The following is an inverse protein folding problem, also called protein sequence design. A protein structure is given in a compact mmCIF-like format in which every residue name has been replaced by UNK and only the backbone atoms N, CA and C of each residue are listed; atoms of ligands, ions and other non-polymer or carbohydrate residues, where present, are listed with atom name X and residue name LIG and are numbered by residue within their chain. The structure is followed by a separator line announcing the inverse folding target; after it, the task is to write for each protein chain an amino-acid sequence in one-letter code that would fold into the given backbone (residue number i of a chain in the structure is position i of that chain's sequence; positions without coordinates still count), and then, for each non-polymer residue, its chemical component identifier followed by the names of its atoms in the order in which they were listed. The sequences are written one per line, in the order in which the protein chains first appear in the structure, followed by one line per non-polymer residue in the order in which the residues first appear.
data_IF_573595240556
#
_entry.id   IF_573595240556
#
_cell.length_a   1.000
_cell.length_b   1.000
_cell.length_c   1.000
_cell.angle_alpha   90.00
_cell.angle_beta   90.00
_cell.angle_gamma   90.00
#
_symmetry.space_group_name_H-M   'P 1'
#
loop_
_entity.id
_entity.type
_entity.pdbx_description
1 polymer ?
#
# COMPACT_ATOMS: atom_id res chain seq x y z
N UNK A 1 1.50 -26.99 -2.53
CA UNK A 1 1.08 -25.40 -3.17
C UNK A 1 -0.24 -24.73 -2.07
N UNK A 2 0.24 -23.60 -1.26
CA UNK A 2 -0.70 -23.09 -0.39
C UNK A 2 -1.84 -22.30 -0.86
N UNK A 3 -2.24 -22.27 -2.03
CA UNK A 3 -2.88 -21.10 -3.33
C UNK A 3 -2.65 -19.65 -2.53
N UNK A 4 -1.74 -19.00 -2.21
CA UNK A 4 -1.09 -17.21 -1.90
C UNK A 4 -0.71 -17.16 -3.18
N UNK A 5 -0.94 -16.33 -3.85
CA UNK A 5 -0.83 -15.10 -4.54
C UNK A 5 -0.19 -14.12 -4.42
N UNK A 6 0.73 -13.56 -5.51
CA UNK A 6 1.25 -12.43 -5.01
C UNK A 6 1.70 -11.98 -6.38
N UNK A 7 1.37 -10.52 -6.33
CA UNK A 7 1.73 -9.75 -7.39
C UNK A 7 2.32 -8.07 -6.97
N UNK A 8 3.66 -7.51 -7.63
CA UNK A 8 3.87 -6.57 -7.24
C UNK A 8 3.88 -5.53 -8.26
N UNK A 9 4.13 -4.49 -8.29
CA UNK A 9 4.40 -3.48 -9.51
C UNK A 9 5.51 -2.07 -8.36
N UNK A 10 6.63 -1.55 -9.02
CA UNK A 10 7.21 -0.70 -8.93
C UNK A 10 6.78 0.66 -9.95
N UNK A 11 7.04 1.74 -9.10
CA UNK A 11 6.82 2.83 -9.66
C UNK A 11 5.81 3.37 -9.36
N UNK A 12 5.47 3.52 -7.91
CA UNK A 12 4.68 4.43 -6.59
C UNK A 12 6.34 4.87 -5.92
N UNK A 13 5.96 6.26 -5.71
CA UNK A 13 6.89 6.77 -4.92
C UNK A 13 6.55 8.19 -3.83
N UNK A 14 7.35 8.13 -2.56
CA UNK A 14 7.00 9.45 -1.92
C UNK A 14 7.36 10.73 -2.38
N UNK A 15 6.87 12.02 -1.64
CA UNK A 15 7.04 13.23 -2.35
C UNK A 15 8.54 13.48 -1.56
N UNK A 16 9.48 14.37 -1.83
CA UNK A 16 10.82 14.82 -1.03
C UNK A 16 11.16 14.84 -0.18
N UNK A 17 9.83 15.65 0.03
CA UNK A 17 9.94 16.08 1.76
C UNK A 17 9.28 14.63 2.89
N UNK A 18 8.91 13.46 2.78
CA UNK A 18 8.59 12.30 3.22
C UNK A 18 9.67 11.54 3.05
N UNK A 19 10.56 11.35 1.81
CA UNK A 19 12.03 10.75 1.79
C UNK A 19 13.10 11.52 2.26
N UNK A 20 12.81 12.85 2.49
CA UNK A 20 13.70 13.45 3.34
C UNK A 20 14.03 12.82 5.05
N UNK A 21 12.50 12.26 5.40
CA UNK A 21 12.41 12.33 6.84
C UNK A 21 12.66 10.59 7.04
N UNK A 22 11.92 9.90 5.83
CA UNK A 22 12.03 7.92 6.44
C UNK A 22 12.50 8.11 4.84
N UNK A 23 14.06 7.82 4.71
CA UNK A 23 14.40 7.63 3.19
C UNK A 23 14.46 6.21 2.66
N UNK A 24 13.99 6.01 1.72
CA UNK A 24 14.40 4.29 1.48
C UNK A 24 16.01 3.98 1.62
N UNK A 25 16.04 2.49 2.24
CA UNK A 25 16.21 1.52 2.74
C UNK A 25 17.99 0.91 1.49
N UNK A 26 18.73 1.46 1.19
CA UNK A 26 20.12 0.76 0.56
C UNK A 26 19.83 -0.50 0.56
N UNK A 27 19.90 -1.35 1.61
CA UNK A 27 19.70 -2.72 2.19
C UNK A 27 18.27 -3.23 2.52
N UNK A 28 17.55 -2.91 1.55
CA UNK A 28 15.84 -2.85 2.02
C UNK A 28 15.52 -3.99 1.10
N UNK A 29 14.49 -4.57 1.42
CA UNK A 29 13.58 -5.39 0.12
C UNK A 29 13.83 -4.50 -0.79
N UNK A 30 13.61 -5.29 -2.18
CA UNK A 30 13.61 -4.93 -3.57
C UNK A 30 11.98 -5.68 -3.78
N UNK A 31 11.18 -4.78 -4.87
CA UNK A 31 10.40 -5.40 -5.25
C UNK A 31 10.19 -6.53 -5.96
N UNK A 32 11.19 -6.56 -6.82
CA UNK A 32 11.76 -8.05 -7.21
C UNK A 32 11.92 -9.11 -6.71
N UNK A 33 12.03 -9.17 -5.15
CA UNK A 33 12.41 -9.99 -4.06
C UNK A 33 10.88 -10.26 -3.48
N UNK A 34 10.50 -9.45 -3.35
CA UNK A 34 8.90 -9.45 -2.23
C UNK A 34 8.40 -10.75 -2.90
N UNK A 35 7.83 -11.37 -4.13
CA UNK A 35 7.50 -12.19 -4.57
C UNK A 35 7.80 -13.73 -4.08
N UNK A 36 9.09 -13.56 -4.34
CA UNK A 36 10.23 -15.10 -4.09
C UNK A 36 9.95 -15.01 -2.47
N UNK A 37 10.09 -14.29 -1.42
CA UNK A 37 10.53 -14.38 -0.03
C UNK A 37 8.87 -14.70 0.10
N UNK A 38 7.90 -13.66 -0.36
CA UNK A 38 6.27 -14.12 0.24
C UNK A 38 5.82 -16.05 -0.09
N UNK A 39 5.74 -15.97 -0.94
CA UNK A 39 5.50 -17.70 -1.73
C UNK A 39 6.33 -18.09 -1.29
N UNK A 40 7.87 -17.95 -0.53
CA UNK A 40 8.66 -19.07 0.35
C UNK A 40 8.15 -19.86 1.65
N UNK A 41 7.99 -18.46 2.09
CA UNK A 41 7.70 -18.62 3.62
C UNK A 41 6.15 -18.84 4.22
N UNK A 42 4.96 -18.53 3.41
CA UNK A 42 4.16 -17.63 3.77
C UNK A 42 2.59 -19.40 3.18
N UNK A 43 1.82 -19.43 3.95
CA UNK A 43 0.74 -20.46 3.88
C UNK A 43 -0.54 -20.06 3.64
N UNK A 44 -0.64 -18.27 3.99
CA UNK A 44 -1.76 -18.01 3.72
C UNK A 44 -1.67 -16.18 3.60
N UNK A 45 -2.44 -15.46 2.75
CA UNK A 45 -2.59 -14.12 2.35
C UNK A 45 -1.82 -13.31 3.80
N UNK A 46 -2.50 -13.72 4.69
CA UNK A 46 -2.44 -12.75 5.79
C UNK A 46 -1.06 -12.79 6.40
N UNK A 47 -0.36 -14.19 6.92
CA UNK A 47 0.86 -14.40 7.06
C UNK A 47 2.22 -13.83 5.67
N UNK A 48 1.59 -13.72 5.05
CA UNK A 48 2.45 -12.62 3.40
C UNK A 48 2.70 -11.66 4.10
N UNK A 49 1.46 -10.81 4.00
CA UNK A 49 1.15 -9.65 4.24
C UNK A 49 1.95 -9.42 6.20
N UNK A 50 2.06 -9.97 6.75
CA UNK A 50 2.58 -9.69 8.17
C UNK A 50 4.20 -9.88 8.24
N UNK A 51 4.43 -11.11 7.17
CA UNK A 51 5.90 -11.72 7.14
C UNK A 51 6.63 -10.03 6.31
N UNK A 52 6.05 -9.75 5.26
CA UNK A 52 6.23 -8.52 4.33
C UNK A 52 6.22 -6.83 5.26
N UNK A 53 5.44 -6.91 5.81
CA UNK A 53 5.11 -5.62 7.03
C UNK A 53 6.74 -5.60 8.09
N UNK A 54 6.77 -7.12 8.37
CA UNK A 54 7.87 -6.84 9.78
C UNK A 54 9.11 -6.67 8.51
N UNK A 55 9.32 -7.19 7.72
CA UNK A 55 10.65 -7.03 6.63
C UNK A 55 10.77 -5.40 6.37
N UNK A 56 9.43 -4.75 6.00
CA UNK A 56 9.20 -3.39 6.22
C UNK A 56 10.40 -2.16 7.45
N UNK A 57 9.46 -2.90 8.36
CA UNK A 57 9.80 -2.23 10.29
C UNK A 57 11.36 -2.80 10.20
N UNK A 58 12.09 -3.94 10.16
CA UNK A 58 13.52 -4.23 10.60
C UNK A 58 14.25 -3.74 9.25
N UNK A 59 14.01 -3.60 7.89
CA UNK A 59 15.26 -3.63 7.13
C UNK A 59 14.99 -2.19 5.94
N UNK A 60 13.57 -1.78 5.90
CA UNK A 60 12.74 -1.12 5.03
C UNK A 60 12.75 -1.51 3.38
N UNK A 61 12.16 -0.78 2.41
CA UNK A 61 13.31 -1.14 1.61
C UNK A 61 13.42 -0.06 0.57
N UNK A 62 14.01 -0.74 -0.88
CA UNK A 62 14.58 -0.01 -1.55
C UNK A 62 14.22 0.86 -2.64
N UNK A 63 12.61 0.99 -2.70
CA UNK A 63 11.93 1.65 -3.20
C UNK A 63 10.54 1.50 -3.01
N UNK A 64 9.78 2.54 -3.84
CA UNK A 64 8.32 2.71 -3.31
C UNK A 64 7.65 1.31 -4.48
N UNK A 65 6.45 0.83 -3.56
CA UNK A 65 6.16 -0.11 -4.82
C UNK A 65 4.30 -0.66 -4.05
N UNK A 66 3.29 -0.81 -5.14
CA UNK A 66 2.61 -0.85 -5.07
C UNK A 66 2.15 -2.96 -5.20
N UNK A 67 1.44 -3.56 -4.09
CA UNK A 67 1.24 -4.98 -4.27
C UNK A 67 -0.19 -5.52 -3.76
N UNK A 68 -0.46 -6.47 -4.27
CA UNK A 68 -1.55 -7.85 -3.85
C UNK A 68 -1.34 -8.86 -3.45
N UNK A 69 -1.06 -9.12 -2.57
CA UNK A 69 -1.12 -10.40 -1.27
C UNK A 69 -2.58 -11.00 -1.44
N UNK A 70 -2.89 -12.68 -2.30
CA UNK A 70 -3.95 -12.88 -1.86
C UNK A 70 -4.09 -14.63 -1.80
N UNK A 71 -5.26 -14.82 -0.94
CA UNK A 71 -5.43 -16.67 -0.76
C UNK A 71 -6.96 -17.05 -1.62
N UNK A 72 -7.57 -17.93 -1.22
CA UNK A 72 -8.88 -18.20 -1.50
C UNK A 72 -10.11 -17.17 -0.39
N UNK A 73 -9.48 -17.11 0.36
CA UNK A 73 -10.29 -16.31 1.74
C UNK A 73 -10.03 -14.90 1.95
N UNK A 74 -9.18 -13.91 1.33
CA UNK A 74 -8.60 -12.81 1.50
C UNK A 74 -8.03 -12.31 0.56
N UNK A 75 -8.13 -11.01 0.24
CA UNK A 75 -7.12 -10.27 -0.41
C UNK A 75 -6.73 -9.34 0.19
N UNK A 76 -5.58 -8.83 -0.57
CA UNK A 76 -4.74 -7.58 0.83
C UNK A 76 -3.92 -6.21 -0.29
N UNK A 77 -3.71 -5.51 -0.12
CA UNK A 77 -3.49 -4.20 -0.76
C UNK A 77 -2.73 -3.60 0.04
N UNK A 78 -1.50 -3.41 -0.46
CA UNK A 78 -0.24 -2.71 0.12
C UNK A 78 0.68 -1.59 -0.83
N UNK A 79 0.43 -0.24 -0.05
CA UNK A 79 1.19 0.31 -0.71
C UNK A 79 2.44 0.85 0.34
N UNK A 80 3.46 0.87 -0.06
CA UNK A 80 4.54 1.80 0.34
C UNK A 80 5.25 2.70 -0.42
N UNK A 81 5.67 4.18 -0.03
CA UNK A 81 6.17 5.14 -0.99
C UNK A 81 7.69 5.58 0.03
N UNK A 82 8.17 5.27 0.91
CA UNK A 82 9.47 5.44 1.78
C UNK A 82 9.92 4.24 2.32
N UNK A 83 10.63 4.55 2.75
CA UNK A 83 11.75 3.58 3.65
C UNK A 83 11.48 2.45 4.40
N UNK A 84 10.45 3.40 4.91
CA UNK A 84 9.53 1.87 6.50
C UNK A 84 8.15 2.08 6.36
N UNK A 85 7.65 3.46 5.54
CA UNK A 85 6.54 3.17 5.83
C UNK A 85 5.25 3.36 5.16
N UNK A 86 3.81 2.42 5.44
CA UNK A 86 3.20 1.73 4.63
C UNK A 86 1.86 1.53 4.89
N UNK A 87 1.00 1.23 4.25
CA UNK A 87 -0.95 1.10 4.66
C UNK A 87 -0.81 -0.46 3.78
N UNK A 88 -1.30 -1.57 4.73
CA UNK A 88 -2.23 -2.78 4.40
C UNK A 88 -3.57 -2.68 4.42
N UNK A 89 -4.01 -2.93 3.30
CA UNK A 89 -5.58 -2.82 2.86
C UNK A 89 -6.17 -4.34 3.00
N UNK A 90 -7.16 -4.62 3.64
CA UNK A 90 -7.73 -5.80 3.16
C UNK A 90 -9.19 -5.79 2.30
N UNK A 91 -8.81 -5.86 1.18
CA UNK A 91 -10.38 -5.85 0.08
C UNK A 91 -11.65 -6.41 0.18
N UNK A 92 -12.42 -5.86 0.26
CA UNK A 92 -13.92 -6.47 0.04
C UNK A 92 -13.94 -7.30 -1.16
N UNK A 93 -14.72 -8.44 -0.41
CA UNK A 93 -15.09 -9.31 -1.97
C UNK A 93 -16.08 -9.32 -2.45
N UNK A 94 -16.70 -7.62 -2.69
CA UNK A 94 -17.69 -7.11 -3.55
C UNK A 94 -16.98 -5.80 -4.38
N UNK A 95 -16.03 -5.31 -4.26
CA UNK A 95 -14.93 -4.61 -4.76
C UNK A 95 -13.80 -4.90 -5.91
N UNK A 96 -14.43 -3.86 -7.02
CA UNK A 96 -13.23 -3.98 -8.02
C UNK A 96 -12.27 -3.12 -7.70
N UNK A 97 -11.44 -3.83 -8.04
CA UNK A 97 -9.98 -2.94 -7.67
C UNK A 97 -9.15 -2.59 -8.98
N UNK A 98 -8.62 -1.64 -9.30
CA UNK A 98 -7.19 -1.54 -10.23
C UNK A 98 -6.02 -0.23 -9.35
N UNK A 99 -5.09 -1.26 -9.88
CA UNK A 99 -3.73 -0.13 -9.31
C UNK A 99 -2.82 0.27 -10.47
N UNK A 100 -2.76 1.13 -11.11
CA UNK A 100 -1.45 1.37 -12.83
C UNK A 100 -0.70 2.36 -11.82
N UNK A 101 0.23 1.49 -11.34
CA UNK A 101 1.69 2.18 -11.28
C UNK A 101 1.07 3.90 -10.07
N UNK A 102 0.56 3.78 -9.57
CA UNK A 102 0.35 5.34 -8.85
C UNK A 102 0.06 4.65 -7.31
N UNK A 103 0.69 5.55 -6.56
CA UNK A 103 -0.59 5.47 -5.08
C UNK A 103 -1.63 5.86 -5.29
N UNK A 104 -2.50 4.62 -4.86
CA UNK A 104 -4.13 5.35 -4.35
C UNK A 104 -4.63 5.23 -3.62
N UNK A 105 -4.22 4.64 -2.58
CA UNK A 105 -4.63 4.67 -0.90
C UNK A 105 -5.28 6.72 -0.23
N UNK A 106 -6.71 6.78 -0.37
CA UNK A 106 -6.64 7.96 -0.17
C UNK A 106 -6.85 8.19 1.89
N UNK A 107 -8.02 8.19 1.59
CA UNK A 107 -8.40 8.94 3.32
C UNK A 107 -8.84 7.27 4.19
N UNK A 108 -8.07 6.96 5.41
CA UNK A 108 -7.97 5.97 5.97
C UNK A 108 -8.24 6.09 7.45
N UNK A 109 -9.05 5.20 7.81
CA UNK A 109 -9.19 5.12 9.51
C UNK A 109 -8.21 3.89 10.22
N UNK A 110 -7.37 4.31 10.75
CA UNK A 110 -5.99 3.41 11.28
C UNK A 110 -6.76 2.86 12.52
N UNK A 111 -8.08 3.35 13.03
CA UNK A 111 -8.82 2.27 14.48
C UNK A 111 -9.37 1.37 13.46
N UNK A 112 -9.65 1.19 12.16
CA UNK A 112 -10.08 -0.35 11.66
C UNK A 112 -8.80 -1.29 11.01
N UNK A 113 -8.78 -1.73 12.12
CA UNK A 113 -7.61 -2.76 13.20
C UNK A 113 -7.59 -3.97 12.66
N UNK A 114 -9.08 -4.25 11.67
CA UNK A 114 -9.79 -5.57 11.31
C UNK A 114 -9.31 -5.81 9.32
N UNK A 115 -8.98 -4.21 8.81
CA UNK A 115 -9.11 -3.74 7.88
C UNK A 115 -7.95 -3.55 6.93
N UNK A 116 -7.20 -2.41 7.84
CA UNK A 116 -6.24 -1.77 7.67
C UNK A 116 -5.43 -1.99 8.50
N UNK A 117 -3.97 -2.26 8.19
CA UNK A 117 -2.63 -2.40 8.88
C UNK A 117 -1.84 -1.22 8.48
N UNK A 118 -1.01 -0.77 9.20
CA UNK A 118 -0.27 0.58 9.08
C UNK A 118 0.84 0.33 9.37
N UNK A 119 2.29 1.16 9.54
CA UNK A 119 3.26 1.31 10.11
C UNK A 119 3.35 2.11 11.60
N UNK A 120 3.96 2.39 12.27
CA UNK A 120 3.85 2.73 13.64
C UNK A 120 4.19 4.36 13.14
N UNK A 121 5.14 4.87 12.56
CA UNK A 121 5.32 6.06 12.11
C UNK A 121 4.17 6.72 10.51
N UNK A 122 3.81 6.72 10.65
CA UNK A 122 2.99 6.78 9.49
C UNK A 122 2.12 8.39 9.61
N UNK A 123 1.58 8.63 10.77
CA UNK A 123 1.46 9.81 11.07
C UNK A 123 2.62 10.50 11.27
N UNK A 124 3.37 10.34 11.84
CA UNK A 124 4.57 11.33 12.77
C UNK A 124 5.76 11.58 11.67
N UNK A 125 6.03 10.45 10.69
CA UNK A 125 6.98 10.96 9.23
C UNK A 125 6.35 11.60 8.46
N UNK A 126 5.07 11.96 8.20
CA UNK A 126 4.33 13.04 7.35
C UNK A 126 3.78 14.69 8.08
N UNK A 127 4.16 14.44 9.30
CA UNK A 127 3.92 15.36 10.66
C UNK A 127 5.27 16.34 10.23
N UNK A 128 6.00 15.21 10.59
CA UNK A 128 7.61 15.64 10.83
C UNK A 128 8.11 16.22 9.58
N UNK A 129 7.37 15.50 7.77
CA UNK A 129 7.85 16.42 6.93
C UNK A 129 6.74 17.29 6.30
N UNK A 130 6.01 17.81 7.58
CA UNK A 130 5.36 18.90 7.17
C UNK A 130 3.71 18.60 6.04
N UNK A 131 3.75 17.37 5.66
CA UNK A 131 2.52 16.99 4.63
C UNK A 131 1.69 16.24 4.98
N UNK A 132 1.20 16.15 6.48
CA UNK A 132 0.10 15.34 6.79
C UNK A 132 -1.12 15.94 6.63
N UNK A 133 -1.94 15.11 6.41
CA UNK A 133 -3.46 15.43 5.77
C UNK A 133 -4.05 14.43 6.31
N UNK A 134 -4.97 14.98 7.54
CA UNK A 134 -6.23 13.92 7.78
C UNK A 134 -6.70 14.84 9.46
N UNK A 135 -6.88 13.64 10.16
CA UNK A 135 -7.83 14.32 11.79
C UNK A 135 -6.80 13.16 12.58
N UNK A 136 -5.63 13.40 13.44
CA UNK A 136 -5.10 12.86 14.43
C UNK A 136 -5.34 12.62 15.72
N UNK A 137 -6.79 13.59 16.14
CA UNK A 137 -7.83 13.42 17.26
C UNK A 137 -8.54 11.65 16.63
N UNK A 138 -9.16 11.46 15.32
CA UNK A 138 -9.86 10.92 15.25
C UNK A 138 -9.28 9.58 14.20
N UNK A 139 -8.12 9.69 14.80
CA UNK A 139 -6.53 8.68 14.25
C UNK A 139 -6.57 8.48 12.52
N UNK A 140 -7.10 9.38 12.06
CA UNK A 140 -7.02 9.60 10.65
C UNK A 140 -5.75 9.98 9.52
N UNK A 141 -5.48 9.19 8.60
CA UNK A 141 -4.69 9.75 7.54
C UNK A 141 -5.34 9.56 5.85
N UNK A 142 -5.29 10.77 5.15
CA UNK A 142 -5.37 10.83 3.24
C UNK A 142 -3.48 9.99 3.34
N UNK A 143 -3.41 8.95 2.65
CA UNK A 143 -1.85 8.33 2.46
C UNK A 143 -1.64 9.35 1.31
N UNK A 144 -2.15 9.00 0.16
CA UNK A 144 -1.59 9.62 -1.24
C UNK A 144 -1.60 11.00 -0.86
N UNK A 145 -2.15 12.01 -0.53
CA UNK A 145 -1.94 13.52 -0.19
C UNK A 145 -1.36 13.96 1.05
N UNK A 146 -1.05 12.90 1.83
CA UNK A 146 0.14 13.53 2.90
C UNK A 146 1.87 12.86 2.23
N UNK A 147 2.11 11.37 1.49
CA UNK A 147 3.11 11.12 1.19
C UNK A 147 3.39 11.53 -0.57
N UNK A 148 2.40 11.36 -1.30
CA UNK A 148 2.91 11.82 -2.59
C UNK A 148 2.55 13.10 -2.81
N UNK A 149 1.67 14.01 -2.08
CA UNK A 149 1.54 15.44 -2.51
C UNK A 149 -0.19 15.68 -3.69
N UNK A 150 -0.53 14.27 -3.09
CA UNK A 150 -1.75 14.29 -4.08
C UNK A 150 -1.44 13.52 -5.21
N UNK A 151 -2.09 12.98 -5.98
CA UNK A 151 -2.24 12.42 -7.25
C UNK A 151 -3.17 12.23 -8.58
N UNK A 152 -2.89 13.07 -9.68
CA UNK A 152 -3.47 12.67 -10.80
C UNK A 152 -3.57 11.62 -11.43
N UNK A 153 -5.06 11.14 -11.50
CA UNK A 153 -5.44 10.21 -12.52
C UNK A 153 -5.14 9.90 -13.68
N UNK A 154 -3.90 8.96 -14.13
CA UNK A 154 -3.58 8.54 -14.96
C UNK A 154 -4.41 7.86 -16.49
N UNK A 155 -4.37 8.05 -17.26
CA UNK A 155 -5.05 7.35 -18.66
C UNK A 155 -5.43 5.85 -17.82
N UNK A 156 -4.54 4.80 -17.62
CA UNK A 156 -4.99 3.24 -17.17
C UNK A 156 -6.04 3.59 -16.36
N UNK A 157 -6.18 4.49 -14.95
CA UNK A 157 -7.23 4.62 -14.00
C UNK A 157 -8.13 5.01 -14.24
N UNK A 158 -8.05 5.96 -15.27
CA UNK A 158 -9.56 6.25 -15.93
C UNK A 158 -9.87 5.82 -16.74
N UNK A 159 -9.44 4.83 -17.55
CA UNK A 159 -10.30 3.62 -18.39
C UNK A 159 -10.55 2.71 -17.52
N UNK A 160 -9.62 2.40 -16.42
CA UNK A 160 -10.39 1.46 -15.31
C UNK A 160 -11.83 1.48 -14.85
N UNK A 161 -11.65 2.78 -14.23
CA UNK A 161 -13.08 3.27 -13.70
C UNK A 161 -14.11 3.47 -14.80
N UNK A 162 -13.79 3.91 -16.17
CA UNK A 162 -14.60 3.87 -16.95
C UNK A 162 -15.22 2.84 -16.98
N UNK A 163 -14.52 2.05 -17.10
CA UNK A 163 -14.78 -0.07 -17.58
C UNK A 163 -16.05 -0.41 -16.28
N UNK A 164 -15.56 -0.45 -15.18
CA UNK A 164 -16.38 -0.16 -13.71
C UNK A 164 -17.56 0.12 -13.62
N UNK A 165 -17.57 1.66 -13.94
CA UNK A 165 -18.86 2.29 -13.67
C UNK A 165 -19.72 2.23 -15.25
N UNK A 166 -19.35 1.53 -16.43
CA UNK A 166 -20.39 1.07 -17.62
C UNK A 166 -20.60 -0.21 -17.17
N UNK A 167 -19.71 -0.84 -16.65
CA UNK A 167 -20.64 -2.41 -15.38
C UNK A 167 -21.90 -2.30 -14.89
N UNK A 168 -21.45 -1.35 -13.89
CA UNK A 168 -22.65 -1.28 -12.93
C UNK A 168 -23.83 -0.59 -13.49
N UNK A 169 -23.48 -0.12 -14.66
CA UNK A 169 -24.83 1.10 -15.35
C UNK A 169 -25.83 -0.12 -16.00
N UNK A 170 -25.26 -1.32 -16.49
CA UNK A 170 -25.83 -2.38 -17.11
C UNK A 170 -26.48 -3.16 -16.49
N UNK A 171 -26.87 -3.23 -15.08
CA UNK A 171 -27.43 -3.70 -14.13
C UNK A 171 -28.54 -3.57 -13.78
#
# INVERSE_FOLDING_TARGET
EMGVTVSATETIGGSEAVEAVDPYADAGIEEAEIVTVVLGEAATAKEGVELLLSIYDEAGCCGGSGLFIADQNETWYIENVTGHQYIALKLSSSMAFAQPNMAIIGLIDLDDTENVIASEGIISVAQEAGTYVGDAEANTIDYVASYCGGSEANSRMVSALNYFNAETASE
#
